data_IF_462079223035
#
_entry.id   IF_462079223035
#
_cell.length_a   1.000
_cell.length_b   1.000
_cell.length_c   1.000
_cell.angle_alpha   90.00
_cell.angle_beta   90.00
_cell.angle_gamma   90.00
#
_symmetry.space_group_name_H-M   'P 1'
#
loop_
_entity.id
_entity.type
_entity.pdbx_description
1 polymer ?
#
# COMPACT_ATOMS: atom_id res chain seq x y z
N UNK A 1 -8.39 -19.34 -21.25
CA UNK A 1 -7.14 -18.89 -22.25
C UNK A 1 -5.97 -19.48 -21.54
N UNK A 2 -5.21 -20.69 -22.51
CA UNK A 2 -4.02 -21.13 -22.07
C UNK A 2 -2.83 -20.11 -22.07
N UNK A 3 -2.14 -20.18 -20.98
CA UNK A 3 -0.92 -19.20 -21.45
C UNK A 3 -0.03 -20.58 -22.01
N UNK A 4 1.12 -19.86 -22.99
CA UNK A 4 2.11 -20.78 -23.29
C UNK A 4 3.15 -20.28 -23.10
N UNK A 5 4.26 -21.09 -22.83
CA UNK A 5 5.48 -20.71 -23.11
C UNK A 5 6.17 -21.59 -23.66
N UNK A 6 7.84 -21.06 -23.94
CA UNK A 6 8.81 -21.81 -24.91
C UNK A 6 9.15 -22.90 -23.47
N UNK A 7 9.36 -23.97 -24.23
CA UNK A 7 10.15 -25.68 -23.31
C UNK A 7 11.32 -25.58 -24.46
N UNK A 8 12.54 -25.25 -24.00
CA UNK A 8 13.89 -25.68 -24.91
C UNK A 8 14.19 -26.89 -24.65
N UNK A 9 14.84 -27.74 -25.50
CA UNK A 9 15.51 -29.09 -25.57
C UNK A 9 16.71 -28.71 -26.74
N UNK A 10 17.77 -29.56 -26.22
CA UNK A 10 19.00 -29.89 -26.98
C UNK A 10 18.53 -30.04 -28.80
N UNK A 11 19.48 -29.29 -29.30
CA UNK A 11 19.50 -29.01 -30.85
C UNK A 11 18.30 -28.65 -31.33
N UNK A 12 17.85 -27.72 -30.52
CA UNK A 12 16.55 -26.69 -30.80
C UNK A 12 16.75 -25.92 -31.73
N UNK A 13 16.21 -25.49 -33.08
CA UNK A 13 16.78 -24.26 -33.58
C UNK A 13 15.42 -23.40 -33.35
N UNK A 14 16.40 -22.58 -32.63
CA UNK A 14 15.74 -20.72 -32.74
C UNK A 14 15.68 -20.30 -33.71
N UNK A 15 14.11 -19.35 -33.87
CA UNK A 15 14.12 -18.62 -34.78
C UNK A 15 13.40 -16.91 -33.95
N UNK A 16 13.59 -15.76 -34.63
CA UNK A 16 13.17 -14.84 -34.39
C UNK A 16 12.07 -14.71 -33.46
N UNK A 17 11.05 -15.07 -33.69
CA UNK A 17 9.97 -15.21 -33.10
C UNK A 17 9.80 -16.50 -32.05
N UNK A 18 10.93 -16.94 -31.80
CA UNK A 18 10.63 -17.94 -30.75
C UNK A 18 11.30 -16.87 -29.67
N UNK A 19 11.95 -15.94 -29.77
CA UNK A 19 12.60 -14.88 -28.98
C UNK A 19 11.52 -14.33 -28.31
N UNK A 20 11.17 -13.28 -29.58
CA UNK A 20 9.78 -12.79 -29.57
C UNK A 20 8.62 -13.35 -28.38
N UNK A 21 8.21 -14.35 -28.45
CA UNK A 21 7.27 -15.40 -27.85
C UNK A 21 7.76 -15.33 -26.40
N UNK A 22 8.80 -15.43 -26.00
CA UNK A 22 9.58 -15.64 -24.61
C UNK A 22 9.33 -13.97 -23.95
N UNK A 23 9.87 -13.16 -24.55
CA UNK A 23 10.01 -11.62 -24.51
C UNK A 23 8.38 -10.88 -23.64
N UNK A 24 7.22 -11.64 -24.94
CA UNK A 24 5.94 -11.11 -24.52
C UNK A 24 5.17 -12.05 -23.56
N UNK A 25 5.82 -13.54 -23.42
CA UNK A 25 5.48 -14.08 -22.41
C UNK A 25 5.78 -13.36 -20.25
N UNK A 26 6.93 -13.12 -20.92
CA UNK A 26 7.53 -12.13 -19.32
C UNK A 26 7.04 -11.12 -19.57
N UNK A 27 6.66 -10.29 -20.59
CA UNK A 27 6.48 -8.77 -20.55
C UNK A 27 4.62 -8.95 -20.05
N UNK A 28 4.64 -9.93 -20.59
CA UNK A 28 2.76 -10.46 -19.97
C UNK A 28 2.37 -10.43 -18.77
N UNK A 29 3.40 -11.57 -18.06
CA UNK A 29 3.48 -12.02 -16.45
C UNK A 29 3.57 -11.22 -15.96
N UNK A 30 4.56 -10.24 -15.88
CA UNK A 30 5.36 -8.67 -15.31
C UNK A 30 3.49 -7.85 -15.15
N UNK A 31 3.53 -7.46 -16.16
CA UNK A 31 2.30 -6.80 -16.16
C UNK A 31 0.73 -7.20 -15.37
N UNK A 32 0.73 -8.70 -15.77
CA UNK A 32 -0.36 -9.57 -14.94
C UNK A 32 0.17 -9.30 -13.24
N UNK A 33 0.97 -9.95 -13.00
CA UNK A 33 1.96 -9.68 -11.58
C UNK A 33 1.35 -8.15 -11.00
N UNK A 34 2.20 -7.27 -11.98
CA UNK A 34 1.36 -5.73 -11.38
C UNK A 34 0.57 -5.46 -11.00
N UNK A 35 -0.89 -5.78 -12.27
CA UNK A 35 -1.82 -4.87 -11.92
C UNK A 35 -2.84 -5.91 -11.04
N UNK A 36 -2.46 -7.14 -11.17
CA UNK A 36 -3.14 -7.98 -9.94
C UNK A 36 -2.90 -7.85 -8.78
N UNK A 37 -1.60 -7.66 -8.23
CA UNK A 37 -1.00 -7.49 -6.99
C UNK A 37 -1.14 -6.10 -6.06
N UNK A 38 -0.33 -5.31 -6.86
CA UNK A 38 -0.08 -4.08 -6.46
C UNK A 38 -1.12 -2.67 -7.46
N UNK A 39 -1.71 -3.40 -8.34
CA UNK A 39 -2.92 -1.72 -8.54
C UNK A 39 -1.46 -0.58 -9.32
N UNK A 40 -2.32 0.28 -9.32
CA UNK A 40 -1.34 1.04 -10.33
C UNK A 40 -1.16 2.50 -9.36
N UNK A 41 0.06 3.65 -9.54
CA UNK A 41 0.26 4.70 -8.91
C UNK A 41 1.95 4.77 -8.96
N UNK A 42 2.13 5.72 -7.80
CA UNK A 42 3.61 5.80 -7.58
C UNK A 42 3.97 4.65 -6.44
N UNK A 43 4.88 4.19 -7.08
CA UNK A 43 5.60 3.52 -6.28
C UNK A 43 7.01 3.64 -5.04
N UNK A 44 7.48 4.82 -5.59
CA UNK A 44 8.81 5.52 -4.51
C UNK A 44 8.99 6.75 -5.56
N UNK A 45 9.55 7.36 -4.72
CA UNK A 45 9.72 8.94 -5.43
C UNK A 45 8.96 9.59 -6.13
N UNK A 46 9.84 10.08 -7.34
CA UNK A 46 8.88 11.37 -8.12
C UNK A 46 7.88 12.74 -7.88
N UNK A 47 9.05 13.18 -6.58
CA UNK A 47 8.84 14.08 -6.01
C UNK A 47 8.39 15.60 -6.64
N UNK A 48 7.04 16.21 -6.77
CA UNK A 48 7.71 17.50 -7.46
C UNK A 48 7.97 18.46 -6.55
N UNK A 49 8.85 19.62 -6.96
CA UNK A 49 9.09 20.49 -6.21
C UNK A 49 9.42 21.76 -7.13
N UNK A 50 8.92 23.06 -6.18
CA UNK A 50 9.39 24.48 -6.56
C UNK A 50 10.74 24.47 -7.22
N UNK A 51 11.32 24.84 -8.48
CA UNK A 51 12.68 24.96 -9.00
C UNK A 51 12.64 26.59 -8.59
N UNK A 52 11.84 27.09 -9.52
CA UNK A 52 11.11 28.34 -9.82
C UNK A 52 9.93 29.09 -9.38
N UNK A 53 9.62 30.61 -10.01
CA UNK A 53 8.17 30.60 -9.94
C UNK A 53 7.16 29.81 -10.71
N UNK A 54 7.75 29.68 -12.00
CA UNK A 54 7.23 28.92 -12.97
C UNK A 54 7.99 27.62 -13.32
N UNK A 55 8.75 26.91 -12.74
CA UNK A 55 9.54 25.64 -13.13
C UNK A 55 9.10 24.82 -11.98
N UNK A 56 9.11 23.76 -12.11
CA UNK A 56 9.29 22.32 -11.43
C UNK A 56 10.40 21.58 -11.39
N UNK A 57 10.68 20.80 -10.17
CA UNK A 57 11.44 19.79 -10.84
C UNK A 57 10.68 18.32 -10.58
N UNK A 58 11.22 17.43 -10.87
CA UNK A 58 10.26 15.59 -10.80
C UNK A 58 11.80 15.13 -10.40
N UNK A 59 11.74 14.63 -9.29
CA UNK A 59 12.52 14.12 -8.68
C UNK A 59 12.47 12.15 -9.61
N UNK A 60 13.98 11.58 -9.30
CA UNK A 60 13.67 10.11 -9.92
C UNK A 60 12.64 9.35 -9.16
N UNK A 61 12.47 8.51 -9.67
CA UNK A 61 11.31 7.61 -9.23
C UNK A 61 10.38 6.14 -10.09
N UNK A 62 9.79 5.60 -9.61
CA UNK A 62 8.94 4.64 -9.70
C UNK A 62 7.76 5.02 -9.84
N UNK A 63 6.86 4.42 -10.94
CA UNK A 63 5.43 4.36 -10.73
C UNK A 63 4.76 3.10 -11.57
N UNK A 64 3.56 3.04 -11.21
CA UNK A 64 3.26 1.62 -12.45
C UNK A 64 1.79 2.13 -12.55
N UNK A 65 1.33 1.99 -14.22
CA UNK A 65 0.21 2.58 -15.01
C UNK A 65 -0.80 0.91 -14.74
N UNK A 66 -2.18 1.57 -15.14
CA UNK A 66 -3.45 1.06 -15.15
C UNK A 66 -3.37 -0.48 -15.59
N UNK A 67 -1.96 -0.86 -17.20
CA UNK A 67 -2.11 -1.63 -17.65
C UNK A 67 -0.52 -2.78 -17.12
N UNK A 68 -0.07 -2.22 -16.06
CA UNK A 68 0.89 -2.96 -15.30
C UNK A 68 2.39 -2.50 -15.89
N UNK A 69 2.63 -1.39 -16.35
CA UNK A 69 3.84 -0.70 -17.20
C UNK A 69 4.50 -0.25 -16.31
N UNK A 70 5.89 -0.78 -15.99
CA UNK A 70 6.22 0.00 -15.13
C UNK A 70 7.62 1.24 -15.95
N UNK A 71 6.86 2.99 -15.24
CA UNK A 71 7.53 4.19 -15.59
C UNK A 71 8.93 4.29 -14.38
N UNK A 72 9.75 4.20 -14.93
CA UNK A 72 10.77 4.81 -14.36
C UNK A 72 11.76 5.78 -15.05
N UNK A 73 11.30 6.87 -14.28
CA UNK A 73 12.23 8.09 -13.83
C UNK A 73 13.48 7.90 -13.40
N UNK A 74 14.78 7.50 -14.23
CA UNK A 74 15.97 7.79 -14.00
C UNK A 74 16.55 8.90 -13.74
N UNK A 75 16.26 10.06 -13.93
CA UNK A 75 17.25 11.33 -13.58
C UNK A 75 16.34 12.14 -13.69
N UNK A 76 16.30 13.95 -12.71
CA UNK A 76 15.59 14.67 -12.74
C UNK A 76 15.13 15.55 -14.14
N UNK A 77 13.78 16.09 -14.12
CA UNK A 77 13.44 16.52 -14.91
C UNK A 77 12.70 17.47 -14.57
N UNK A 78 13.04 18.82 -15.65
CA UNK A 78 12.32 20.59 -14.99
C UNK A 78 11.06 20.62 -16.04
N UNK A 79 10.01 21.25 -15.98
CA UNK A 79 9.15 21.47 -16.33
C UNK A 79 8.47 22.88 -15.88
N UNK A 80 8.45 23.95 -17.37
CA UNK A 80 7.96 24.83 -17.14
C UNK A 80 6.54 24.93 -17.47
N UNK A 81 5.96 26.05 -16.59
CA UNK A 81 4.74 25.70 -16.40
C UNK A 81 4.29 27.59 -16.73
N UNK A 82 4.81 27.90 -17.58
CA UNK A 82 4.49 29.50 -18.03
C UNK A 82 3.92 29.33 -19.37
N UNK A 83 3.43 27.97 -19.80
CA UNK A 83 2.09 28.10 -20.42
C UNK A 83 0.46 28.29 -20.46
N UNK A 84 0.50 27.98 -18.94
CA UNK A 84 -0.61 27.34 -18.14
C UNK A 84 -1.32 29.04 -18.06
N UNK A 85 -2.31 29.17 -17.35
CA UNK A 85 -3.18 30.23 -17.17
C UNK A 85 -2.69 30.96 -15.90
N UNK A 86 -2.96 32.05 -15.54
CA UNK A 86 -2.93 32.44 -14.26
C UNK A 86 -4.39 32.20 -13.52
N UNK A 87 -3.34 32.11 -11.91
CA UNK A 87 -4.69 31.90 -11.02
C UNK A 87 -5.81 30.27 -11.85
N UNK A 88 -4.86 29.62 -11.68
CA UNK A 88 -5.55 28.19 -12.59
C UNK A 88 -4.61 27.03 -11.89
N UNK A 89 -4.94 25.68 -11.79
CA UNK A 89 -4.95 24.26 -11.27
C UNK A 89 -4.15 23.62 -12.75
N UNK A 90 -2.63 23.26 -12.40
CA UNK A 90 -2.32 22.17 -13.46
C UNK A 90 -2.06 21.01 -12.76
N UNK A 91 -2.19 19.86 -13.85
CA UNK A 91 -2.16 18.71 -13.11
C UNK A 91 -1.10 18.21 -13.84
N UNK A 92 0.55 17.72 -12.91
CA UNK A 92 1.11 17.20 -13.62
C UNK A 92 1.11 15.31 -13.49
N UNK A 93 1.54 14.83 -14.82
CA UNK A 93 1.46 13.47 -15.17
C UNK A 93 2.55 13.06 -15.08
N UNK A 94 2.83 11.56 -14.89
CA UNK A 94 3.44 10.59 -15.61
C UNK A 94 2.96 9.68 -16.53
N UNK A 95 3.49 8.59 -17.34
CA UNK A 95 2.84 7.95 -18.63
C UNK A 95 3.87 6.83 -19.07
N UNK A 96 3.82 5.98 -19.41
CA UNK A 96 4.58 4.97 -19.67
C UNK A 96 4.96 5.18 -21.59
N UNK A 97 5.91 5.01 -21.90
CA UNK A 97 6.27 5.13 -23.44
C UNK A 97 7.05 4.54 -24.27
N UNK A 98 7.04 4.12 -25.55
CA UNK A 98 8.36 3.38 -25.91
C UNK A 98 8.51 4.10 -27.62
N UNK A 99 10.12 4.35 -27.43
CA UNK A 99 10.57 5.02 -28.63
C UNK A 99 11.48 4.26 -29.22
N UNK A 100 11.70 4.53 -30.75
CA UNK A 100 12.79 3.65 -31.37
C UNK A 100 13.82 5.31 -31.66
N UNK A 101 14.87 4.56 -31.43
CA UNK A 101 16.11 5.73 -31.79
C UNK A 101 16.81 5.12 -33.05
N UNK A 102 17.14 6.03 -33.97
CA UNK A 102 17.55 5.98 -35.28
C UNK A 102 19.19 5.26 -35.00
N UNK A 103 19.95 5.32 -33.88
CA UNK A 103 21.14 4.69 -33.69
C UNK A 103 21.05 3.31 -33.75
N UNK A 104 19.70 2.89 -33.29
CA UNK A 104 19.44 1.26 -33.19
C UNK A 104 19.03 1.15 -34.18
N UNK A 105 18.98 1.36 -35.31
CA UNK A 105 18.44 0.95 -36.54
C UNK A 105 19.05 0.48 -37.50
N UNK A 106 18.69 -0.66 -38.37
CA UNK A 106 19.64 -1.92 -38.98
C UNK A 106 19.38 -1.72 -40.19
N UNK A 107 19.45 -1.31 -41.40
CA UNK A 107 19.34 -0.89 -42.89
C UNK A 107 20.47 -1.55 -43.46
N UNK A 108 19.99 -3.23 -43.77
CA UNK A 108 21.14 -4.04 -44.79
C UNK A 108 20.73 -4.94 -45.35
N UNK A 109 20.38 -5.52 -46.74
CA UNK A 109 20.08 -6.57 -47.20
C UNK A 109 18.61 -6.37 -47.35
N UNK A 110 18.23 -5.21 -47.44
CA UNK A 110 16.52 -5.57 -47.93
C UNK A 110 15.47 -5.38 -46.24
N UNK A 111 16.31 -5.64 -45.53
CA UNK A 111 15.95 -5.24 -43.91
C UNK A 111 15.98 -3.80 -43.32
N UNK A 112 15.31 -3.28 -43.22
CA UNK A 112 14.96 -1.90 -42.75
C UNK A 112 14.20 -1.68 -41.46
N UNK A 113 14.51 -1.94 -40.45
CA UNK A 113 14.30 -2.37 -38.61
C UNK A 113 15.14 -1.43 -37.17
N UNK A 114 14.58 -1.46 -36.31
CA UNK A 114 15.16 -1.15 -35.24
C UNK A 114 15.96 -2.64 -34.55
N UNK A 115 16.61 -2.10 -34.00
CA UNK A 115 17.15 -3.36 -33.19
C UNK A 115 17.06 -3.52 -31.29
N UNK A 116 16.42 -2.46 -31.10
CA UNK A 116 16.16 -2.46 -29.76
C UNK A 116 14.94 -0.99 -29.81
N UNK A 117 14.21 -1.35 -28.60
CA UNK A 117 12.84 -0.88 -27.74
C UNK A 117 13.21 0.06 -26.52
N UNK A 118 13.18 1.58 -26.65
CA UNK A 118 13.91 2.26 -25.83
C UNK A 118 12.54 2.47 -24.91
N UNK A 119 12.19 2.12 -23.85
CA UNK A 119 11.18 2.45 -22.66
C UNK A 119 11.14 4.06 -21.74
N UNK A 120 10.83 4.97 -22.12
CA UNK A 120 11.05 5.97 -21.85
C UNK A 120 9.48 6.66 -20.80
N UNK A 121 9.45 7.95 -20.71
CA UNK A 121 8.62 8.60 -19.94
C UNK A 121 8.27 9.78 -20.39
N UNK A 122 6.56 9.72 -20.80
CA UNK A 122 6.00 11.03 -20.73
C UNK A 122 5.49 11.45 -19.71
N UNK A 123 6.02 12.62 -19.61
CA UNK A 123 5.58 13.74 -18.72
C UNK A 123 4.58 14.82 -19.70
N UNK A 124 3.69 14.93 -18.71
CA UNK A 124 2.42 15.88 -19.38
C UNK A 124 1.90 17.10 -18.40
N UNK A 125 1.55 18.46 -18.75
CA UNK A 125 1.02 19.00 -18.20
C UNK A 125 -0.64 19.01 -18.29
N UNK A 126 -1.85 19.20 -17.65
CA UNK A 126 -3.17 18.94 -17.92
C UNK A 126 -3.79 19.77 -17.07
N UNK A 127 -4.92 20.52 -17.72
CA UNK A 127 -5.43 21.57 -17.25
C UNK A 127 -6.31 20.90 -16.57
N UNK A 128 -7.07 19.15 -17.25
CA UNK A 128 -8.24 18.98 -16.33
C UNK A 128 -7.35 17.70 -15.16
N UNK A 129 -8.36 17.08 -14.44
CA UNK A 129 -7.95 15.99 -13.46
C UNK A 129 -7.90 14.92 -14.84
N UNK A 130 -6.67 13.79 -15.26
CA UNK A 130 -7.32 12.65 -15.75
C UNK A 130 -7.73 11.73 -14.96
N UNK A 131 -8.45 11.14 -16.05
CA UNK A 131 -9.38 9.66 -16.26
C UNK A 131 -8.77 8.86 -14.19
N UNK A 132 -9.23 7.83 -13.61
CA UNK A 132 -8.62 7.38 -12.50
C UNK A 132 -8.71 5.84 -12.73
N UNK A 133 -8.34 5.64 -14.20
CA UNK A 133 -7.99 4.48 -14.82
C UNK A 133 -6.62 3.69 -14.64
N UNK A 134 -5.31 4.54 -14.38
CA UNK A 134 -4.02 4.61 -14.41
C UNK A 134 -3.57 4.65 -15.56
N UNK A 135 -3.87 5.48 -16.69
CA UNK A 135 -3.86 5.48 -18.34
C UNK A 135 -2.89 7.02 -18.38
N UNK A 136 -2.60 7.47 -17.05
CA UNK A 136 -1.91 8.74 -16.24
C UNK A 136 -1.86 8.57 -14.96
N UNK A 137 0.05 8.63 -14.19
CA UNK A 137 -0.23 8.73 -13.42
C UNK A 137 -0.24 9.94 -12.64
N UNK A 138 -0.90 10.88 -11.84
CA UNK A 138 -0.78 11.80 -11.30
C UNK A 138 0.27 12.37 -10.14
N UNK A 139 1.20 13.10 -10.49
CA UNK A 139 1.96 13.27 -9.55
C UNK A 139 1.95 15.01 -8.62
N UNK A 140 1.51 15.03 -9.02
CA UNK A 140 1.13 16.56 -8.07
C UNK A 140 -0.06 17.41 -9.18
N UNK A 141 -0.91 18.75 -7.96
CA UNK A 141 -1.58 19.41 -8.52
C UNK A 141 -0.79 20.50 -8.50
N UNK A 142 -0.37 21.26 -9.21
CA UNK A 142 0.00 22.84 -9.08
C UNK A 142 -0.88 23.99 -9.50
N UNK A 143 -0.96 24.87 -8.18
CA UNK A 143 -1.82 26.08 -8.32
C UNK A 143 -0.96 27.00 -8.60
N UNK A 144 -1.37 27.76 -9.74
CA UNK A 144 -0.85 29.20 -9.87
C UNK A 144 -1.54 30.52 -9.46
N UNK A 145 -1.12 31.58 -9.18
CA UNK A 145 -1.90 32.44 -8.78
C UNK A 145 -1.82 33.84 -9.81
N UNK A 146 -2.75 34.76 -9.32
CA UNK A 146 -3.00 36.01 -10.14
C UNK A 146 -1.47 36.27 -11.29
N UNK A 147 -0.51 36.42 -10.69
CA UNK A 147 1.02 36.27 -11.39
C UNK A 147 1.47 35.52 -12.12
N UNK A 148 0.60 34.61 -12.13
CA UNK A 148 1.31 33.04 -12.86
C UNK A 148 2.54 32.16 -12.10
N UNK A 149 2.62 32.95 -11.06
CA UNK A 149 3.78 32.05 -10.22
C UNK A 149 3.13 30.90 -9.04
N UNK A 150 3.92 29.60 -9.27
CA UNK A 150 3.65 28.69 -8.26
C UNK A 150 3.52 28.77 -7.02
N UNK A 151 2.29 29.00 -6.62
CA UNK A 151 1.61 28.99 -4.96
C UNK A 151 1.49 28.03 -4.27
N UNK A 152 1.36 26.96 -4.41
CA UNK A 152 0.75 25.57 -3.98
C UNK A 152 1.29 24.57 -4.92
N UNK A 153 2.10 23.50 -4.05
CA UNK A 153 1.89 22.06 -5.20
C UNK A 153 1.24 20.93 -3.90
N UNK A 154 0.73 20.29 -4.41
CA UNK A 154 -0.36 19.49 -3.64
C UNK A 154 0.16 17.89 -4.43
N UNK A 155 0.54 17.18 -3.21
CA UNK A 155 0.92 15.87 -4.06
C UNK A 155 -0.22 14.82 -2.93
N UNK A 156 -1.01 15.61 -2.45
CA UNK A 156 -2.31 14.40 -1.38
C UNK A 156 -3.24 13.88 -2.58
N UNK A 157 -2.94 14.12 -4.03
CA UNK A 157 -3.83 13.72 -4.89
C UNK A 157 -3.39 12.35 -5.53
N UNK A 158 -2.13 12.31 -5.54
CA UNK A 158 -1.48 11.28 -5.69
C UNK A 158 -1.87 9.48 -5.21
N UNK A 159 -1.94 8.85 -6.76
CA UNK A 159 -2.18 7.45 -6.19
C UNK A 159 -1.06 6.69 -6.07
N UNK A 160 -1.19 6.02 -4.75
CA UNK A 160 0.24 5.16 -4.37
C UNK A 160 -0.20 3.58 -4.56
N UNK A 161 0.72 3.02 -5.57
CA UNK A 161 0.94 1.68 -5.54
C UNK A 161 0.65 0.53 -4.27
N UNK A 162 -0.33 -0.06 -3.87
CA UNK A 162 -0.28 -0.99 -2.77
C UNK A 162 -0.91 -1.70 -2.95
N UNK A 163 -0.48 -2.97 -2.65
CA UNK A 163 -0.47 -4.32 -2.62
C UNK A 163 -2.74 -3.78 -3.12
N UNK A 164 -2.95 -4.84 -3.70
CA UNK A 164 -4.59 -4.67 -4.02
C UNK A 164 -5.26 -5.10 -3.39
N UNK A 165 -5.14 -4.82 -1.64
CA UNK A 165 -6.15 -5.43 -0.56
C UNK A 165 -6.65 -3.70 -1.05
N UNK A 166 -8.46 -3.69 -1.63
CA UNK A 166 -9.18 -2.73 -1.26
C UNK A 166 -9.14 -1.86 -0.40
N UNK A 167 -9.16 -0.50 0.02
CA UNK A 167 -9.15 0.40 0.94
C UNK A 167 -10.46 0.00 1.83
N UNK A 168 -11.44 -0.33 0.81
CA UNK A 168 -12.37 -1.58 1.50
C UNK A 168 -12.25 -2.76 1.30
N UNK A 169 -12.65 -3.63 2.37
CA UNK A 169 -12.27 -5.36 2.59
C UNK A 169 -11.82 -6.04 3.61
N UNK A 170 -11.80 -7.37 3.40
CA UNK A 170 -11.00 -7.36 5.38
C UNK A 170 -9.78 -7.94 4.68
N UNK A 171 -9.03 -7.33 5.76
CA UNK A 171 -7.53 -7.70 6.15
C UNK A 171 -7.65 -8.90 7.22
N UNK A 172 -6.98 -9.80 6.86
CA UNK A 172 -7.12 -11.13 8.02
C UNK A 172 -5.43 -11.06 7.95
N UNK A 173 -5.47 -11.16 9.46
CA UNK A 173 -3.92 -11.45 9.96
C UNK A 173 -4.33 -12.52 11.18
N UNK A 174 -3.20 -13.52 11.14
CA UNK A 174 -2.80 -14.57 12.02
C UNK A 174 -2.73 -13.78 13.58
N UNK A 175 -3.01 -14.14 14.51
CA UNK A 175 -2.93 -12.87 16.00
C UNK A 175 -1.45 -13.37 16.17
N UNK A 176 -0.39 -12.71 16.04
CA UNK A 176 1.03 -12.77 16.15
C UNK A 176 1.29 -11.61 17.79
N UNK A 177 1.28 -11.73 18.91
CA UNK A 177 1.15 -10.93 19.17
C UNK A 177 2.92 -10.49 19.60
N UNK A 178 2.86 -9.14 19.64
CA UNK A 178 4.58 -8.57 19.69
C UNK A 178 3.93 -8.56 21.36
N UNK A 179 5.32 -8.70 21.81
CA UNK A 179 5.30 -8.25 23.52
C UNK A 179 5.55 -6.41 23.65
N UNK A 180 4.93 -6.21 24.05
CA UNK A 180 4.83 -4.47 24.21
C UNK A 180 4.60 -4.27 25.79
N UNK A 181 5.17 -3.75 26.39
CA UNK A 181 5.29 -3.25 27.30
C UNK A 181 4.11 -2.83 28.06
N UNK A 182 3.33 -2.98 29.16
CA UNK A 182 2.18 -2.53 29.11
C UNK A 182 1.15 -1.12 28.62
N UNK A 183 0.54 -1.59 27.49
CA UNK A 183 -0.28 -0.28 27.28
C UNK A 183 -0.92 0.21 28.39
N UNK A 184 -0.52 1.09 28.75
CA UNK A 184 -1.07 2.22 29.79
C UNK A 184 -2.46 2.54 29.35
N UNK A 185 -3.39 1.59 29.24
CA UNK A 185 -4.89 2.61 28.77
C UNK A 185 -5.78 2.69 30.14
N UNK A 186 -5.33 4.25 30.45
CA UNK A 186 -5.85 4.89 31.72
C UNK A 186 -5.16 4.68 32.94
N UNK A 187 -5.59 5.71 33.60
CA UNK A 187 -4.07 5.59 34.89
C UNK A 187 -4.59 4.16 35.89
N UNK A 188 -5.14 2.93 35.24
CA UNK A 188 -5.88 1.87 36.16
C UNK A 188 -4.79 0.91 35.39
N UNK A 189 -3.07 0.99 35.98
CA UNK A 189 -2.67 -0.50 35.71
C UNK A 189 -3.26 -1.60 36.81
N UNK A 190 -3.50 -2.68 35.78
CA UNK A 190 -3.89 -3.77 36.42
C UNK A 190 -2.53 -4.12 36.88
N UNK A 191 -3.30 -4.74 38.15
CA UNK A 191 -2.11 -4.74 39.48
C UNK A 191 -1.01 -5.96 39.14
N UNK A 192 0.24 -5.82 39.30
CA UNK A 192 1.21 -7.25 38.59
C UNK A 192 0.99 -8.33 39.34
N UNK A 193 -0.46 -8.63 40.50
CA UNK A 193 -0.10 -9.54 41.09
C UNK A 193 -1.40 -10.61 40.19
N UNK A 194 -1.81 -10.36 38.52
CA UNK A 194 -2.51 -11.16 38.22
C UNK A 194 -1.45 -11.41 36.30
N UNK A 195 -0.22 -10.98 36.71
CA UNK A 195 0.41 -11.14 35.13
C UNK A 195 1.58 -11.80 35.59
N UNK A 196 1.35 -13.01 35.00
CA UNK A 196 2.88 -13.93 35.34
C UNK A 196 3.48 -13.59 33.96
N UNK A 197 4.96 -13.03 33.88
CA UNK A 197 5.80 -12.32 32.38
C UNK A 197 6.66 -13.38 31.76
N UNK A 198 5.99 -14.78 32.89
CA UNK A 198 6.67 -16.09 31.79
C UNK A 198 5.32 -16.66 31.54
N UNK A 199 4.16 -16.40 31.57
CA UNK A 199 3.33 -16.76 30.33
C UNK A 199 3.14 -16.46 29.00
N UNK A 200 3.31 -16.50 27.55
CA UNK A 200 3.23 -15.65 26.78
C UNK A 200 2.47 -16.42 25.46
N UNK A 201 1.42 -16.17 24.79
CA UNK A 201 1.47 -16.71 23.42
C UNK A 201 2.07 -16.89 22.82
N UNK A 202 2.11 -18.71 22.68
CA UNK A 202 3.36 -19.33 21.65
C UNK A 202 2.67 -18.70 20.27
N UNK A 203 3.57 -18.67 19.26
CA UNK A 203 2.66 -17.83 18.03
C UNK A 203 3.38 -19.53 17.25
N UNK A 204 2.51 -19.71 16.18
CA UNK A 204 2.48 -20.97 15.13
C UNK A 204 2.14 -20.22 13.83
N UNK A 205 2.97 -21.11 12.33
CA UNK A 205 2.27 -20.85 11.55
C UNK A 205 1.02 -20.17 11.50
N UNK A 206 -0.06 -20.77 11.80
CA UNK A 206 -1.88 -20.39 11.82
C UNK A 206 -2.56 -20.28 13.25
N UNK A 207 -1.79 -20.45 13.76
CA UNK A 207 -2.55 -19.84 15.03
C UNK A 207 -1.69 -19.08 16.36
N UNK A 208 -1.83 -18.33 17.16
CA UNK A 208 -1.46 -18.29 18.72
C UNK A 208 -1.97 -19.20 20.06
N UNK A 209 -1.35 -19.85 20.63
CA UNK A 209 -2.28 -20.19 22.12
C UNK A 209 -1.62 -20.43 23.10
N UNK A 210 -2.34 -20.36 24.14
CA UNK A 210 -1.78 -20.78 25.77
C UNK A 210 -2.02 -21.60 25.95
N UNK A 211 -1.23 -21.90 27.19
CA UNK A 211 -1.92 -22.91 28.32
C UNK A 211 -2.31 -22.50 29.50
N UNK A 212 -1.95 -21.69 29.87
CA UNK A 212 -2.42 -20.82 31.50
C UNK A 212 -2.82 -19.34 30.71
N UNK A 213 -3.31 -18.57 31.55
CA UNK A 213 -3.32 -16.82 31.53
C UNK A 213 -2.09 -16.19 30.68
N UNK A 214 -2.64 -15.92 29.68
CA UNK A 214 -1.61 -15.01 28.80
C UNK A 214 -2.13 -13.79 28.78
N UNK A 215 -1.32 -12.42 28.01
CA UNK A 215 -1.35 -11.22 27.45
C UNK A 215 -0.90 -11.40 26.17
N UNK A 216 -1.79 -10.55 25.20
CA UNK A 216 -0.84 -10.59 23.82
C UNK A 216 -1.75 -9.23 23.50
N UNK A 217 -0.68 -8.66 22.23
CA UNK A 217 -1.53 -7.19 21.64
C UNK A 217 -0.42 -7.39 20.49
N UNK A 218 -1.25 -7.14 19.23
CA UNK A 218 -1.05 -7.10 17.74
C UNK A 218 -1.38 -5.59 17.41
N UNK A 219 -0.62 -5.35 16.70
CA UNK A 219 -1.15 -3.94 15.62
C UNK A 219 -1.89 -4.52 14.43
N UNK A 220 -2.77 -3.72 14.25
CA UNK A 220 -3.44 -3.89 12.61
C UNK A 220 -3.01 -2.77 11.89
N UNK A 221 -2.42 -3.38 10.34
CA UNK A 221 -2.00 -2.55 9.67
C UNK A 221 -3.30 -1.81 9.19
N UNK A 222 -3.63 -0.48 8.86
CA UNK A 222 -4.72 -0.09 8.21
C UNK A 222 -4.36 0.25 6.84
N UNK A 223 -5.26 -0.23 5.84
CA UNK A 223 -4.53 -0.22 4.39
C UNK A 223 -4.23 1.42 4.02
N UNK A 224 -3.56 1.86 3.36
CA UNK A 224 -3.37 3.11 2.63
C UNK A 224 -4.89 3.65 2.12
N UNK A 225 -5.27 4.72 2.10
CA UNK A 225 -6.40 4.99 2.07
C UNK A 225 -7.81 4.73 2.70
N UNK A 226 -8.05 3.83 3.34
CA UNK A 226 -8.37 3.30 4.40
C UNK A 226 -9.45 4.29 5.06
N UNK A 227 -10.81 4.37 5.28
CA UNK A 227 -11.12 5.99 5.57
C UNK A 227 -12.03 5.74 7.52
N UNK A 228 -12.42 4.67 7.40
CA UNK A 228 -13.13 3.85 7.93
C UNK A 228 -12.97 2.54 8.51
N UNK A 229 -13.12 1.60 10.03
CA UNK A 229 -13.48 0.46 9.81
C UNK A 229 -14.62 0.36 10.23
N UNK A 230 -15.00 -0.97 9.43
CA UNK A 230 -16.87 -1.33 9.79
C UNK A 230 -16.77 -2.45 9.86
N UNK A 231 -16.14 -3.27 10.66
CA UNK A 231 -16.20 -4.35 11.48
C UNK A 231 -15.08 -5.01 11.70
N UNK A 232 -14.68 -5.60 12.84
CA UNK A 232 -13.76 -6.91 13.25
C UNK A 232 -14.27 -7.99 13.86
N UNK A 233 -13.42 -9.08 13.38
CA UNK A 233 -13.61 -10.08 13.74
C UNK A 233 -12.56 -11.58 14.80
N UNK A 234 -12.72 -12.47 15.04
CA UNK A 234 -11.86 -13.09 16.18
C UNK A 234 -12.67 -14.36 16.23
N UNK A 235 -11.73 -15.15 15.95
CA UNK A 235 -11.96 -17.06 15.38
C UNK A 235 -11.36 -17.43 16.78
N UNK A 236 -11.48 -18.60 17.63
CA UNK A 236 -10.67 -19.52 18.01
C UNK A 236 -11.38 -20.38 18.85
N UNK A 237 -10.67 -20.89 20.06
CA UNK A 237 -11.31 -21.56 21.09
C UNK A 237 -10.62 -21.00 22.13
N UNK A 238 -11.42 -21.26 23.44
CA UNK A 238 -11.05 -21.20 24.78
C UNK A 238 -11.62 -22.06 25.78
N UNK A 239 -10.89 -22.41 26.78
CA UNK A 239 -11.54 -23.02 27.97
C UNK A 239 -11.27 -22.45 29.37
N UNK A 240 -11.30 -21.18 29.35
CA UNK A 240 -11.67 -20.18 30.24
C UNK A 240 -12.55 -18.74 29.87
N UNK A 241 -11.79 -17.49 30.00
CA UNK A 241 -12.05 -15.98 29.90
C UNK A 241 -11.23 -15.65 28.50
N UNK A 242 -11.66 -15.21 27.92
CA UNK A 242 -11.50 -14.37 26.50
C UNK A 242 -11.61 -12.87 26.35
N UNK A 243 -11.11 -11.78 26.93
CA UNK A 243 -11.40 -10.62 26.88
C UNK A 243 -10.28 -9.79 25.44
N UNK A 244 -11.38 -9.14 24.90
CA UNK A 244 -10.74 -8.51 23.58
C UNK A 244 -10.75 -7.19 23.55
N UNK A 245 -9.71 -6.74 23.18
CA UNK A 245 -10.08 -5.18 23.08
C UNK A 245 -8.97 -4.71 21.86
N UNK A 246 -10.20 -3.90 20.94
CA UNK A 246 -9.66 -3.07 19.82
C UNK A 246 -9.44 -1.69 19.98
N UNK A 247 -8.28 -0.72 19.76
CA UNK A 247 -8.29 0.27 20.40
C UNK A 247 -7.60 0.96 19.69
N UNK A 248 -7.83 2.24 19.09
CA UNK A 248 -6.92 3.31 18.34
C UNK A 248 -6.05 4.32 19.41
N UNK A 249 -4.87 4.06 18.74
CA UNK A 249 -3.95 4.81 19.73
C UNK A 249 -3.33 6.25 18.74
N UNK A 250 -2.50 6.90 19.42
CA UNK A 250 -2.40 8.26 18.39
C UNK A 250 -1.10 8.82 19.67
N UNK A 251 -0.23 9.50 18.86
CA UNK A 251 0.82 9.68 19.33
C UNK A 251 0.60 11.33 18.63
N UNK A 252 0.69 12.32 20.04
CA UNK A 252 0.95 14.08 18.98
C UNK A 252 2.15 14.49 18.58
N UNK A 253 1.88 15.36 17.26
CA UNK A 253 3.18 15.90 17.28
C UNK A 253 4.34 16.26 17.79
N UNK A 254 4.18 16.10 19.30
CA UNK A 254 5.48 16.64 20.34
C UNK A 254 5.58 15.78 20.94
N UNK A 255 5.22 14.68 20.48
CA UNK A 255 6.26 13.35 21.31
C UNK A 255 5.25 13.11 22.35
N UNK A 256 4.68 13.71 22.88
CA UNK A 256 3.40 13.21 23.81
C UNK A 256 1.78 12.12 23.22
N UNK A 257 1.82 11.08 24.50
CA UNK A 257 1.34 10.37 24.37
C UNK A 257 -0.29 10.96 23.51
N UNK A 258 -1.04 10.86 22.82
CA UNK A 258 -2.02 10.85 22.55
C UNK A 258 -3.07 9.93 23.20
N UNK A 259 -4.27 10.20 23.19
CA UNK A 259 -5.57 9.72 24.22
C UNK A 259 -6.12 8.24 23.01
N UNK A 260 -5.65 7.41 23.70
CA UNK A 260 -6.02 6.03 23.49
C UNK A 260 -7.71 5.64 23.76
N UNK A 261 -8.35 5.85 22.49
CA UNK A 261 -9.67 5.14 22.41
C UNK A 261 -9.81 3.79 22.20
N UNK A 262 -11.17 2.73 22.98
CA UNK A 262 -11.42 1.91 22.99
C UNK A 262 -12.18 1.82 21.72
N UNK A 263 -12.25 0.93 20.45
CA UNK A 263 -13.13 0.95 19.85
C UNK A 263 -13.94 -0.21 20.07
N UNK A 264 -14.00 -1.24 20.55
CA UNK A 264 -14.71 -2.55 21.21
C UNK A 264 -14.08 -3.02 22.23
N UNK A 265 -14.76 -3.74 22.81
CA UNK A 265 -14.45 -4.58 24.05
C UNK A 265 -15.29 -5.91 24.33
N UNK A 266 -15.15 -6.98 24.02
CA UNK A 266 -15.56 -8.20 24.33
C UNK A 266 -15.49 -9.09 24.93
N UNK A 267 -15.85 -9.92 25.97
CA UNK A 267 -15.38 -10.77 26.64
C UNK A 267 -16.29 -12.34 26.33
N UNK A 268 -15.20 -13.37 25.90
CA UNK A 268 -15.83 -14.82 25.61
C UNK A 268 -15.88 -15.61 26.55
N UNK A 269 -16.31 -16.53 27.04
CA UNK A 269 -16.24 -17.39 27.64
C UNK A 269 -16.94 -19.57 27.13
N UNK A 270 -17.20 -19.06 26.33
CA UNK A 270 -17.40 -20.41 25.43
C UNK A 270 -16.64 -20.68 24.65
N UNK A 271 -16.46 -22.40 24.54
CA UNK A 271 -15.30 -23.27 24.33
C UNK A 271 -15.16 -22.64 22.69
N UNK A 272 -15.88 -22.71 22.15
CA UNK A 272 -15.69 -22.24 20.53
C UNK A 272 -15.96 -20.87 20.13
N UNK A 273 -15.24 -19.72 19.57
CA UNK A 273 -15.81 -18.16 19.40
C UNK A 273 -15.62 -17.94 17.82
N UNK A 274 -16.55 -17.17 17.51
CA UNK A 274 -16.32 -16.89 16.14
C UNK A 274 -17.06 -15.02 16.48
N UNK A 275 -16.45 -13.92 16.90
CA UNK A 275 -17.06 -12.88 17.48
C UNK A 275 -16.82 -12.18 16.18
N UNK A 276 -17.95 -11.70 15.47
CA UNK A 276 -18.12 -10.27 14.71
C UNK A 276 -18.46 -9.56 15.28
N UNK A 277 -18.36 -8.14 15.20
CA UNK A 277 -18.79 -6.99 15.44
C UNK A 277 -18.86 -6.01 14.60
N UNK A 278 -19.63 -5.27 14.50
CA UNK A 278 -19.84 -4.06 13.43
C UNK A 278 -19.21 -2.84 14.04
N UNK A 279 -18.41 -1.88 13.23
CA UNK A 279 -17.94 -0.70 13.85
C UNK A 279 -18.56 0.41 12.48
N UNK A 280 -18.36 1.61 13.08
CA UNK A 280 -18.44 2.82 11.61
C UNK A 280 -17.96 3.63 12.84
N UNK A 281 -16.26 2.99 12.51
CA UNK A 281 -15.41 4.54 13.09
C UNK A 281 -14.81 5.24 12.32
N UNK A 282 -15.08 6.35 12.29
CA UNK A 282 -14.05 7.19 11.03
C UNK A 282 -12.21 6.98 11.73
N UNK A 283 -11.57 6.45 10.91
CA UNK A 283 -9.79 6.55 11.11
C UNK A 283 -9.41 7.75 10.93
N UNK A 284 -9.57 8.74 10.25
CA UNK A 284 -9.45 10.19 10.16
C UNK A 284 -9.55 10.94 11.08
N UNK A 285 -8.10 11.95 11.53
CA UNK A 285 -7.35 11.95 10.73
C UNK A 285 -6.24 11.10 11.01
N UNK A 286 -6.00 9.57 10.16
CA UNK A 286 -4.43 9.28 10.66
C UNK A 286 -3.52 9.74 10.04
N UNK A 287 -2.51 10.73 11.05
CA UNK A 287 -1.37 11.14 10.90
C UNK A 287 -0.74 9.87 10.84
N UNK A 288 0.55 9.95 10.55
CA UNK A 288 1.49 8.91 10.62
C UNK A 288 1.74 8.04 12.28
N UNK A 289 1.53 9.15 13.11
CA UNK A 289 1.28 8.69 14.57
C UNK A 289 0.22 7.56 15.34
N UNK A 290 -1.25 8.03 14.46
CA UNK A 290 -1.93 7.19 15.20
C UNK A 290 -2.10 5.02 14.30
N UNK A 291 -2.09 4.32 15.60
CA UNK A 291 -2.16 3.01 15.08
C UNK A 291 -3.58 2.44 15.65
N UNK A 292 -3.80 1.16 14.59
CA UNK A 292 -5.05 0.47 15.26
C UNK A 292 -3.80 -1.18 15.99
N UNK A 293 -4.60 -1.70 17.53
CA UNK A 293 -4.16 -2.54 18.38
C UNK A 293 -5.30 -3.69 18.30
N UNK A 294 -4.93 -4.59 18.43
CA UNK A 294 -5.57 -5.44 19.05
C UNK A 294 -5.09 -6.13 20.26
N UNK A 295 -5.80 -6.20 21.45
CA UNK A 295 -5.30 -6.96 22.87
C UNK A 295 -6.02 -7.90 23.50
N UNK A 296 -5.82 -8.81 23.39
CA UNK A 296 -6.13 -10.50 24.36
C UNK A 296 -5.75 -10.62 25.14
N UNK A 297 -6.41 -11.02 26.85
CA UNK A 297 -6.68 -11.04 27.69
C UNK A 297 -7.38 -13.00 27.70
N UNK A 298 -6.15 -13.31 28.00
CA UNK A 298 -6.95 -15.35 28.12
C UNK A 298 -6.76 -15.28 29.40
N UNK A 299 -7.83 -16.03 30.21
CA UNK A 299 -7.70 -16.94 31.67
C UNK A 299 -8.10 -18.34 31.44
N UNK A 300 -6.81 -19.42 30.99
CA UNK A 300 -7.25 -20.28 30.14
C UNK A 300 -6.57 -20.61 29.34
N UNK A 301 -6.52 -22.02 28.82
CA UNK A 301 -6.16 -22.68 27.69
C UNK A 301 -6.93 -21.86 26.79
N UNK A 302 -6.31 -21.18 25.64
CA UNK A 302 -6.77 -20.08 24.22
C UNK A 302 -5.93 -20.35 23.19
N UNK A 303 -6.60 -20.90 22.03
CA UNK A 303 -5.97 -20.23 20.59
C UNK A 303 -6.66 -19.77 19.54
N UNK A 304 -6.32 -18.96 19.03
CA UNK A 304 -6.59 -17.71 18.10
C UNK A 304 -6.29 -17.87 16.94
N UNK A 305 -6.75 -18.25 15.87
CA UNK A 305 -6.73 -18.70 14.95
C UNK A 305 -6.54 -17.50 13.71
N UNK A 306 -7.74 -16.39 13.97
CA UNK A 306 -8.11 -15.78 13.03
C UNK A 306 -8.34 -14.19 13.82
N UNK A 307 -7.75 -12.92 13.48
CA UNK A 307 -7.64 -11.47 13.60
C UNK A 307 -8.10 -11.31 12.45
N UNK A 308 -9.34 -10.46 11.98
CA UNK A 308 -9.49 -9.42 10.45
C UNK A 308 -10.40 -8.13 10.88
N UNK A 309 -10.41 -7.53 10.26
CA UNK A 309 -10.94 -6.51 10.54
C UNK A 309 -11.12 -5.88 8.64
N UNK A 310 -12.54 -5.18 8.75
CA UNK A 310 -12.82 -4.94 7.58
C UNK A 310 -12.73 -3.41 7.43
N UNK A 311 -12.20 -2.61 6.34
CA UNK A 311 -11.80 -1.27 5.99
C UNK A 311 -12.94 -0.54 4.71
N UNK A 312 -13.33 0.24 5.01
CA UNK A 312 -13.83 1.08 3.82
C UNK A 312 -13.15 2.58 3.88
#
# INVERSE_FOLDING_TARGET
MSIKRLKYFNHQFLREQDFAAEQAYHIAMRRLHNRSVHGWGVVEGLDVRKKSDREITIEPGVAIDGEGREIVLSHPVVRDLSSFDRDSHTFVTIGYEETWDDSDRYASGGIDDYTRITESVEISERKHEPPKDGSAVILARVRLNENGHIHRIDTDIRTHVGAKNPAAGWVRLPFKPVRLEPLRIGEKLIPPKQWDPSVEFTVDVVSSYCEKSARGSMYIPVPPGANKIKAFRMCGTTRGKVEVELVRGGWNPEGSRGENKVLMKRTVEREGFDEHVTLEEDLQPLNDFHALAVSVIAEGKTEIWLVAAHFE
#
